data_IF_410606356802
#
_entry.id   IF_410606356802
#
_cell.length_a   1.000
_cell.length_b   1.000
_cell.length_c   1.000
_cell.angle_alpha   90.00
_cell.angle_beta   90.00
_cell.angle_gamma   90.00
#
_symmetry.space_group_name_H-M   'P 1'
#
loop_
_entity.id
_entity.type
_entity.pdbx_description
1 polymer ?
#
# COMPACT_ATOMS: atom_id res chain seq x y z
N UNK A 1 -0.51 4.01 -9.98
CA UNK A 1 -1.09 3.95 -11.37
C UNK A 1 -2.15 5.11 -11.51
N UNK A 2 -2.19 6.01 -12.79
CA UNK A 2 -2.99 6.91 -13.07
C UNK A 2 -3.32 7.10 -14.10
N UNK A 3 -4.94 7.43 -14.85
CA UNK A 3 -4.97 7.12 -16.15
C UNK A 3 -3.94 8.68 -16.55
N UNK A 4 -4.06 8.51 -17.91
CA UNK A 4 -3.52 9.44 -18.66
C UNK A 4 -3.72 11.05 -18.01
N UNK A 5 -4.95 11.33 -18.20
CA UNK A 5 -5.48 12.92 -18.07
C UNK A 5 -5.03 12.98 -16.90
N UNK A 6 -5.33 12.25 -15.86
CA UNK A 6 -4.76 12.89 -14.69
C UNK A 6 -3.34 12.60 -13.84
N UNK A 7 -2.70 11.28 -14.72
CA UNK A 7 -1.89 11.92 -14.82
C UNK A 7 -0.94 13.12 -15.56
N UNK A 8 -1.17 13.89 -16.79
CA UNK A 8 -0.54 14.88 -17.36
C UNK A 8 -0.99 16.36 -16.65
N UNK A 9 -2.06 16.45 -16.14
CA UNK A 9 -2.82 17.26 -15.47
C UNK A 9 -1.52 18.22 -14.22
N UNK A 10 -1.95 19.69 -14.42
CA UNK A 10 -0.89 20.42 -14.29
C UNK A 10 -0.61 20.03 -12.65
N UNK A 11 -1.61 19.72 -11.79
CA UNK A 11 -1.82 19.60 -10.48
C UNK A 11 -1.10 18.73 -9.99
N UNK A 12 -1.13 17.81 -10.45
CA UNK A 12 -0.86 16.33 -10.41
C UNK A 12 0.72 16.69 -10.24
N UNK A 13 1.30 17.25 -11.74
CA UNK A 13 2.96 17.30 -11.79
C UNK A 13 3.41 18.28 -10.63
N UNK A 14 2.70 19.16 -10.23
CA UNK A 14 3.08 19.99 -9.19
C UNK A 14 3.48 19.64 -7.56
N UNK A 15 2.38 18.71 -7.39
CA UNK A 15 2.46 17.56 -6.48
C UNK A 15 3.81 16.52 -6.52
N UNK A 16 4.34 15.77 -7.59
CA UNK A 16 4.95 14.90 -7.86
C UNK A 16 6.59 15.86 -7.55
N UNK A 17 6.10 16.94 -8.43
CA UNK A 17 7.60 18.28 -8.03
C UNK A 17 7.90 18.43 -6.66
N UNK A 18 6.65 18.73 -6.05
CA UNK A 18 7.01 18.98 -4.21
C UNK A 18 7.51 17.63 -3.74
N UNK A 19 6.74 16.21 -3.68
CA UNK A 19 7.12 15.18 -3.31
C UNK A 19 8.83 14.93 -3.64
N UNK A 20 9.52 15.25 -5.06
CA UNK A 20 10.94 15.09 -5.09
C UNK A 20 11.85 16.28 -4.09
N UNK A 21 11.04 17.34 -3.98
CA UNK A 21 12.01 18.36 -3.17
C UNK A 21 11.66 18.02 -1.78
N UNK A 22 11.22 16.95 -1.30
CA UNK A 22 11.38 16.41 0.28
C UNK A 22 12.03 14.87 -0.13
N UNK A 23 12.23 14.82 -0.82
CA UNK A 23 13.22 13.44 -0.88
C UNK A 23 12.62 11.71 -1.31
N UNK A 24 11.26 12.25 -2.05
CA UNK A 24 11.05 11.23 -2.45
C UNK A 24 11.24 10.74 -3.79
N UNK A 25 11.51 9.27 -4.20
CA UNK A 25 11.69 8.77 -5.38
C UNK A 25 10.66 7.90 -5.54
N UNK A 26 10.69 8.11 -7.12
CA UNK A 26 9.40 7.92 -7.70
C UNK A 26 9.70 6.31 -8.66
N UNK A 27 8.75 5.26 -8.95
CA UNK A 27 9.10 4.08 -9.89
C UNK A 27 8.01 4.53 -11.02
N UNK A 28 8.25 4.72 -11.78
CA UNK A 28 7.05 4.75 -12.68
C UNK A 28 6.62 6.05 -13.26
N UNK A 29 5.83 6.41 -13.70
CA UNK A 29 4.85 5.64 -13.97
C UNK A 29 5.34 4.63 -15.81
N UNK A 30 4.96 3.56 -16.11
CA UNK A 30 4.91 3.25 -17.66
C UNK A 30 4.30 3.86 -18.40
N UNK A 31 4.66 3.43 -19.73
CA UNK A 31 3.71 3.79 -21.04
C UNK A 31 2.91 2.50 -21.39
N UNK A 32 1.78 2.61 -21.66
CA UNK A 32 0.97 1.03 -22.30
C UNK A 32 -0.56 1.92 -21.70
N UNK A 33 -1.04 0.38 -22.22
CA UNK A 33 -2.64 0.56 -22.15
C UNK A 33 -3.19 0.48 -20.49
N UNK A 34 -4.16 1.34 -20.50
CA UNK A 34 -4.68 1.52 -18.99
C UNK A 34 -5.98 0.48 -18.78
N UNK A 35 -6.56 -0.04 -17.89
CA UNK A 35 -7.80 -0.43 -17.43
C UNK A 35 -9.08 0.22 -18.38
N UNK A 36 -9.17 2.07 -18.16
CA UNK A 36 -9.92 2.68 -18.91
C UNK A 36 -10.15 2.72 -20.08
N UNK A 37 -9.16 1.76 -21.39
CA UNK A 37 -8.71 1.62 -22.21
C UNK A 37 -8.17 2.66 -23.13
N UNK A 38 -7.45 4.15 -22.09
CA UNK A 38 -6.66 4.71 -22.71
C UNK A 38 -4.95 4.58 -22.87
N UNK A 39 -4.36 4.51 -24.14
CA UNK A 39 -2.83 4.01 -24.04
C UNK A 39 -1.93 5.81 -23.51
N UNK A 40 -1.15 5.30 -22.73
CA UNK A 40 -0.09 6.41 -22.45
C UNK A 40 0.63 6.21 -21.36
N UNK A 41 0.77 7.38 -20.71
CA UNK A 41 2.02 7.59 -19.58
C UNK A 41 0.74 7.43 -18.48
N UNK A 42 1.05 6.81 -17.42
CA UNK A 42 0.24 6.39 -16.13
C UNK A 42 0.32 5.04 -15.60
N UNK A 43 0.60 3.71 -16.64
CA UNK A 43 0.38 2.90 -15.99
C UNK A 43 1.55 2.25 -14.78
N UNK A 44 0.73 1.28 -14.02
CA UNK A 44 1.51 1.09 -13.04
C UNK A 44 3.16 0.29 -13.70
N UNK A 45 4.54 0.23 -12.99
CA UNK A 45 5.58 -0.37 -13.07
C UNK A 45 5.19 -1.59 -12.72
N UNK A 46 6.13 -2.82 -13.52
CA UNK A 46 5.93 -4.15 -13.45
C UNK A 46 6.16 -4.26 -11.92
N UNK A 47 5.73 -5.73 -11.48
CA UNK A 47 6.53 -5.98 -10.13
C UNK A 47 7.62 -6.29 -9.83
N UNK A 48 8.40 -6.44 -11.49
CA UNK A 48 9.72 -7.22 -11.53
C UNK A 48 10.62 -5.74 -11.46
N UNK A 49 10.23 -4.55 -12.22
CA UNK A 49 10.22 -3.62 -12.27
C UNK A 49 11.27 -2.70 -10.57
N UNK A 50 9.65 -2.64 -10.06
CA UNK A 50 9.78 -2.00 -8.70
C UNK A 50 10.82 -3.06 -7.82
N UNK A 51 10.84 -4.37 -8.05
CA UNK A 51 12.07 -5.23 -7.81
C UNK A 51 13.59 -4.81 -7.74
N UNK A 52 13.25 -4.80 -9.17
CA UNK A 52 14.63 -4.60 -9.54
C UNK A 52 15.42 -2.91 -9.02
N UNK A 53 14.52 -2.06 -8.75
CA UNK A 53 15.17 -0.83 -8.24
C UNK A 53 15.05 -0.83 -6.98
N UNK A 54 14.15 -1.23 -6.50
CA UNK A 54 14.24 -1.60 -4.62
C UNK A 54 15.35 -2.58 -4.60
N UNK A 55 16.15 -3.53 -5.19
CA UNK A 55 16.86 -3.94 -4.48
C UNK A 55 18.62 -3.51 -5.10
N UNK A 56 18.55 -2.46 -6.07
CA UNK A 56 19.56 -1.80 -6.51
C UNK A 56 19.48 -0.69 -5.66
N UNK A 57 18.64 -0.44 -4.91
CA UNK A 57 18.55 0.99 -4.11
C UNK A 57 19.07 0.55 -2.84
N UNK A 58 18.30 -0.35 -2.41
CA UNK A 58 19.38 -0.73 -1.10
C UNK A 58 20.92 -1.54 -1.22
N UNK A 59 20.94 -2.64 -2.13
CA UNK A 59 21.98 -2.81 -2.08
C UNK A 59 23.47 -1.81 -2.56
N UNK A 60 22.90 -0.84 -3.16
CA UNK A 60 23.80 0.73 -3.12
C UNK A 60 23.93 1.44 -1.73
N UNK A 61 23.20 1.21 -1.22
CA UNK A 61 22.74 1.65 0.16
C UNK A 61 23.35 1.23 1.38
N UNK A 62 23.80 -0.19 1.25
CA UNK A 62 24.18 -1.82 2.16
C UNK A 62 23.26 -0.99 2.95
N UNK A 63 22.00 -0.83 2.88
CA UNK A 63 20.43 -1.23 3.81
C UNK A 63 20.05 -2.45 4.51
N UNK A 64 20.37 -3.18 3.09
CA UNK A 64 20.44 -4.68 3.79
C UNK A 64 21.28 -5.13 5.04
N UNK A 65 22.69 -4.84 4.45
CA UNK A 65 23.70 -5.18 5.66
C UNK A 65 22.67 -4.69 7.04
N UNK A 66 21.62 -3.92 7.18
CA UNK A 66 21.21 -3.50 9.35
C UNK A 66 20.66 -4.77 9.42
N UNK A 67 20.91 -5.36 9.93
CA UNK A 67 20.76 -6.42 10.91
C UNK A 67 18.93 -5.82 11.77
N UNK A 68 17.74 -6.56 11.44
CA UNK A 68 17.01 -6.26 11.73
C UNK A 68 15.60 -5.32 11.43
N UNK A 69 15.98 -5.15 10.46
CA UNK A 69 14.98 -4.15 9.71
C UNK A 69 13.24 -4.32 9.83
N UNK A 70 12.48 -3.34 10.36
CA UNK A 70 11.04 -3.65 9.82
C UNK A 70 10.17 -3.31 9.13
N UNK A 71 9.29 -3.97 9.00
CA UNK A 71 8.73 -3.83 7.87
C UNK A 71 6.32 -3.63 8.25
N UNK A 72 6.33 -2.37 7.90
CA UNK A 72 4.79 -2.25 8.00
C UNK A 72 4.01 -2.59 6.15
N UNK A 73 3.23 -3.50 6.06
CA UNK A 73 2.20 -3.56 4.93
C UNK A 73 0.95 -3.34 5.73
N UNK A 74 0.04 -2.16 5.06
CA UNK A 74 -1.81 -2.44 4.96
C UNK A 74 -1.92 -2.87 3.68
N UNK A 75 -3.15 -4.20 3.96
CA UNK A 75 -3.39 -4.41 2.92
C UNK A 75 -5.09 -4.77 3.13
N UNK A 76 -5.70 -5.06 2.03
CA UNK A 76 -7.32 -5.51 1.83
C UNK A 76 -7.94 -3.69 2.01
N UNK A 77 -9.63 -4.36 2.27
CA UNK A 77 -10.58 -2.71 2.18
C UNK A 77 -10.75 -2.65 3.52
N UNK A 78 -11.28 -1.51 4.08
CA UNK A 78 -11.91 -1.36 5.53
C UNK A 78 -13.26 -1.46 5.30
N UNK A 79 -14.38 -1.44 6.51
CA UNK A 79 -15.97 -1.48 6.00
C UNK A 79 -15.81 -1.00 7.15
N UNK A 80 -16.78 0.37 6.48
CA UNK A 80 -17.90 1.46 7.59
C UNK A 80 -18.98 1.41 7.30
N UNK A 81 -19.35 0.58 8.94
CA UNK A 81 -20.85 0.35 8.97
C UNK A 81 -21.43 1.73 9.18
N UNK A 82 -22.68 1.40 7.99
CA UNK A 82 -24.03 2.21 8.38
C UNK A 82 -24.78 1.77 9.45
N UNK A 83 -24.89 0.74 9.53
CA UNK A 83 -25.68 -0.48 10.49
C UNK A 83 -25.11 -1.61 11.31
N UNK A 84 -25.32 -2.51 12.03
CA UNK A 84 -24.96 -3.72 12.49
C UNK A 84 -24.78 -4.70 10.95
N UNK A 85 -25.49 -4.65 9.78
CA UNK A 85 -25.79 -5.26 8.95
C UNK A 85 -24.73 -5.35 7.24
N UNK A 86 -25.54 -3.51 7.31
CA UNK A 86 -24.61 -2.38 5.87
C UNK A 86 -23.69 -1.55 6.19
N UNK A 87 -22.47 -1.77 5.34
CA UNK A 87 -21.54 -1.25 5.57
C UNK A 87 -20.95 -0.55 3.97
N UNK A 88 -20.11 0.54 4.20
CA UNK A 88 -19.74 1.35 2.97
C UNK A 88 -18.16 0.58 2.68
N UNK A 89 -17.66 0.03 1.56
CA UNK A 89 -16.35 -0.40 1.62
C UNK A 89 -15.87 -0.45 0.31
N UNK A 90 -14.06 -0.04 -0.20
CA UNK A 90 -13.98 -0.16 -1.45
C UNK A 90 -13.26 -2.15 -2.00
N UNK A 91 -14.21 -2.17 -2.96
CA UNK A 91 -13.64 -3.58 -3.90
C UNK A 91 -12.09 -3.69 -3.37
N UNK A 92 -11.66 -4.96 -2.93
CA UNK A 92 -10.20 -5.34 -2.77
C UNK A 92 -10.37 -6.36 -1.85
N UNK A 93 -9.22 -7.06 -2.68
CA UNK A 93 -8.73 -9.03 -2.37
C UNK A 93 -7.87 -9.02 -1.25
N UNK A 94 -7.23 -7.61 -1.12
CA UNK A 94 -6.01 -7.26 -0.26
C UNK A 94 -4.67 -8.35 -0.84
N UNK A 95 -5.07 -8.77 -1.95
CA UNK A 95 -3.86 -9.60 -2.58
C UNK A 95 -2.48 -9.30 -2.42
N UNK A 96 -2.60 -8.25 -3.26
CA UNK A 96 -1.05 -7.10 -3.45
C UNK A 96 -0.67 -7.01 -2.34
N UNK A 97 -0.61 -6.41 -1.03
CA UNK A 97 -0.29 -5.95 0.05
C UNK A 97 0.07 -7.09 0.79
N UNK A 98 -0.90 -8.33 0.70
CA UNK A 98 -0.59 -9.54 1.40
C UNK A 98 0.84 -10.18 0.46
N UNK A 99 1.18 -9.83 -0.48
CA UNK A 99 2.47 -11.05 -1.68
C UNK A 99 3.53 -9.96 -1.08
N UNK A 100 3.31 -8.62 -1.16
CA UNK A 100 4.85 -7.58 -0.73
C UNK A 100 4.86 -8.10 0.68
N UNK A 101 3.95 -8.27 1.55
CA UNK A 101 4.29 -8.98 3.07
C UNK A 101 5.15 -9.68 2.93
N UNK A 102 4.80 -10.91 1.99
CA UNK A 102 5.46 -12.13 1.81
C UNK A 102 6.70 -11.78 1.64
N UNK A 103 7.06 -10.91 0.67
CA UNK A 103 8.02 -10.73 -0.33
C UNK A 103 9.31 -10.30 0.92
N UNK A 104 8.72 -9.25 1.86
CA UNK A 104 9.26 -8.47 2.75
C UNK A 104 10.16 -9.68 3.44
N UNK A 105 9.08 -10.25 4.07
CA UNK A 105 9.56 -11.81 4.91
C UNK A 105 10.14 -12.58 4.36
N UNK A 106 10.48 -12.77 3.06
CA UNK A 106 11.58 -13.68 2.09
C UNK A 106 12.80 -13.23 2.80
N UNK A 107 12.87 -11.90 2.39
CA UNK A 107 13.95 -11.14 2.58
C UNK A 107 14.96 -10.83 3.99
N UNK A 108 14.27 -11.73 4.75
CA UNK A 108 14.06 -11.34 6.78
C UNK A 108 13.89 -10.24 7.33
N UNK A 109 13.42 -9.31 6.43
CA UNK A 109 12.97 -8.13 7.14
C UNK A 109 11.62 -8.54 7.88
N UNK A 110 11.84 -8.03 9.32
CA UNK A 110 10.76 -8.51 10.51
C UNK A 110 9.19 -7.58 9.75
N UNK A 111 8.25 -8.49 9.46
CA UNK A 111 7.03 -8.28 8.48
C UNK A 111 6.26 -7.89 9.33
N UNK A 112 5.11 -6.53 9.69
CA UNK A 112 3.91 -6.80 9.82
C UNK A 112 2.94 -6.23 9.59
N UNK A 113 2.13 -7.37 9.13
CA UNK A 113 0.92 -7.12 7.76
C UNK A 113 -0.77 -6.99 8.98
N UNK A 114 -0.81 -5.37 8.47
CA UNK A 114 -2.38 -5.20 9.09
C UNK A 114 -3.08 -5.48 7.44
N UNK A 115 -4.39 -6.36 8.11
CA UNK A 115 -5.25 -6.64 6.66
C UNK A 115 -6.94 -6.27 6.91
N UNK A 116 -7.34 -5.64 6.24
CA UNK A 116 -8.75 -5.74 6.40
C UNK A 116 -9.60 -7.10 5.75
N UNK A 117 -10.84 -7.16 6.01
CA UNK A 117 -11.91 -8.16 5.79
C UNK A 117 -11.13 -8.58 4.50
N UNK A 118 -10.20 -10.05 4.59
CA UNK A 118 -10.20 -10.95 3.55
C UNK A 118 -10.02 -12.73 3.97
N UNK A 119 -10.21 -13.55 2.90
CA UNK A 119 -9.88 -14.71 2.95
C UNK A 119 -8.58 -15.27 2.74
N UNK A 120 -7.73 -14.18 2.87
CA UNK A 120 -6.19 -14.40 2.61
C UNK A 120 -5.99 -15.48 4.64
N UNK A 121 -4.69 -16.21 3.72
CA UNK A 121 -4.33 -17.03 5.06
C UNK A 121 -3.09 -16.51 5.92
N UNK A 122 -3.49 -16.45 7.33
CA UNK A 122 -1.83 -15.95 7.86
C UNK A 122 -0.82 -16.83 7.70
N UNK A 123 0.55 -16.05 7.29
CA UNK A 123 1.67 -16.84 7.43
C UNK A 123 2.26 -16.79 8.93
N UNK A 124 3.55 -18.35 8.71
CA UNK A 124 3.57 -18.00 10.22
C UNK A 124 4.53 -17.33 10.13
N UNK A 125 5.10 -16.22 9.71
CA UNK A 125 6.84 -15.87 9.65
C UNK A 125 6.09 -14.39 9.56
N UNK A 126 4.90 -14.09 9.80
CA UNK A 126 4.65 -12.23 9.47
C UNK A 126 3.28 -12.63 10.41
N UNK A 127 3.54 -11.23 11.41
CA UNK A 127 2.82 -10.71 12.30
C UNK A 127 1.42 -10.05 11.26
N UNK A 128 0.75 -10.71 11.71
CA UNK A 128 -0.45 -10.24 11.16
C UNK A 128 -1.56 -9.81 12.13
N UNK A 129 -1.94 -8.46 11.79
CA UNK A 129 -2.81 -7.73 12.39
C UNK A 129 -4.48 -7.76 11.60
N UNK A 130 -5.73 -8.31 11.73
CA UNK A 130 -6.58 -8.38 11.47
C UNK A 130 -7.46 -6.99 11.91
N UNK A 131 -7.92 -6.42 11.03
CA UNK A 131 -8.71 -5.05 11.29
C UNK A 131 -10.38 -4.89 10.68
N UNK A 132 -11.01 -4.05 10.86
CA UNK A 132 -12.04 -3.45 9.83
C UNK A 132 -12.72 -2.68 9.50
N UNK A 133 -11.95 -1.13 10.30
CA UNK A 133 -12.24 0.20 9.62
C UNK A 133 -10.86 1.15 9.63
N UNK A 134 -11.03 1.85 9.22
CA UNK A 134 -9.80 2.49 8.73
C UNK A 134 -9.83 3.42 9.82
N UNK A 135 -10.09 3.30 10.99
CA UNK A 135 -10.38 4.31 12.11
C UNK A 135 -8.57 3.20 12.89
N UNK A 136 -9.67 1.65 12.97
CA UNK A 136 -8.79 0.33 13.55
C UNK A 136 -7.44 0.28 12.88
N UNK A 137 -7.39 0.81 11.65
CA UNK A 137 -6.25 0.18 10.87
C UNK A 137 -4.85 1.62 10.87
N UNK A 138 -5.53 2.75 10.86
CA UNK A 138 -4.86 3.91 11.45
C UNK A 138 -4.10 3.78 13.10
N UNK A 139 -5.20 3.36 13.69
CA UNK A 139 -4.37 3.04 15.61
C UNK A 139 -3.68 1.57 14.91
N UNK A 140 -3.65 0.59 14.20
CA UNK A 140 -2.93 -0.54 14.56
C UNK A 140 -1.35 0.03 13.65
N UNK A 141 -1.53 0.69 12.83
CA UNK A 141 -0.33 1.50 12.12
C UNK A 141 0.41 2.34 12.84
N UNK A 142 -0.33 3.11 13.71
CA UNK A 142 0.25 3.94 14.74
C UNK A 142 1.06 3.55 15.94
N UNK A 143 0.55 2.11 16.63
CA UNK A 143 0.78 1.39 17.52
C UNK A 143 1.77 0.22 17.05
N UNK A 144 2.19 0.17 15.61
CA UNK A 144 3.71 -0.45 14.84
C UNK A 144 4.70 0.54 14.70
N UNK A 145 4.59 1.48 14.72
CA UNK A 145 5.39 2.63 14.25
C UNK A 145 6.10 2.50 15.47
N UNK A 146 7.76 2.98 15.45
CA UNK A 146 8.69 3.46 14.19
C UNK A 146 9.08 1.97 13.32
N UNK A 147 8.99 2.07 11.83
CA UNK A 147 9.50 1.21 11.36
C UNK A 147 10.32 1.75 10.04
N UNK A 148 11.67 1.13 9.26
CA UNK A 148 12.35 1.13 8.83
C UNK A 148 11.51 1.39 6.99
N UNK A 149 10.84 0.36 6.50
CA UNK A 149 9.86 0.27 5.98
C UNK A 149 8.25 0.39 5.99
N UNK A 150 7.28 0.96 5.53
CA UNK A 150 6.32 1.16 5.50
C UNK A 150 5.34 1.24 3.85
N UNK A 151 4.75 0.16 3.74
CA UNK A 151 3.50 -0.21 2.25
C UNK A 151 2.37 0.13 2.59
N UNK A 152 1.65 1.23 1.97
CA UNK A 152 0.37 1.40 2.31
C UNK A 152 -0.52 1.32 0.73
N UNK A 153 -0.82 -0.42 0.71
CA UNK A 153 -1.08 -1.03 0.03
C UNK A 153 -2.58 -1.95 0.10
N UNK A 154 -3.56 -0.77 1.08
CA UNK A 154 -4.76 -0.95 1.48
C UNK A 154 -5.73 -0.22 0.89
N UNK A 155 -6.90 -0.40 0.32
CA UNK A 155 -8.21 0.43 -0.16
C UNK A 155 -8.94 0.66 1.35
N UNK A 156 -8.53 1.68 1.47
CA UNK A 156 -9.52 2.44 2.88
C UNK A 156 -10.51 2.96 1.99
N UNK A 157 -11.53 2.97 3.01
CA UNK A 157 -12.78 3.73 2.72
C UNK A 157 -12.58 5.49 2.96
N UNK A 158 -12.93 6.00 1.65
CA UNK A 158 -12.98 7.53 1.41
C UNK A 158 -14.34 8.03 2.52
N UNK A 159 -15.11 7.40 2.59
CA UNK A 159 -16.27 7.75 3.16
C UNK A 159 -16.66 6.82 4.69
N UNK A 160 -17.26 7.53 5.94
CA UNK A 160 -17.74 6.97 7.03
C UNK A 160 -18.67 7.45 7.23
N UNK A 161 -20.23 6.86 7.84
CA UNK A 161 -20.96 7.86 8.32
C UNK A 161 -20.66 8.66 9.87
N UNK A 162 -21.17 9.96 9.94
CA UNK A 162 -20.93 10.55 11.02
C UNK A 162 -21.87 10.11 12.22
N UNK A 163 -22.98 9.43 12.00
CA UNK A 163 -23.93 8.58 13.03
C UNK A 163 -23.93 7.26 12.70
N UNK A 164 -23.75 6.07 13.27
CA UNK A 164 -24.38 5.03 13.32
C UNK A 164 -25.67 4.43 13.59
N UNK A 165 -26.36 4.33 12.27
CA UNK A 165 -27.79 3.62 12.81
C UNK A 165 -27.87 2.44 13.78
N UNK A 166 -28.46 2.43 14.58
CA UNK A 166 -29.05 1.50 15.81
C UNK A 166 -29.77 0.11 14.75
#
# INVERSE_FOLDING_TARGET
ARNVRKWEHKSNKDNIQKLKTFGYEMIGPNIGDMACGEYGEGKMSSPRQIYSYLDNYFNKRNLLKKKNLKALVTAGPTREYLDPIRYISTESSGKQGYEIAIALSKLGIKTTLIIGPSNLISQKDIKTKKVTTADEMFNAVKKTLPVDVAVCAAAVSDFKPVRKSK
#
